data_IF_077555501189
#
_entry.id   IF_077555501189
#
_cell.length_a   1.000
_cell.length_b   1.000
_cell.length_c   1.000
_cell.angle_alpha   90.00
_cell.angle_beta   90.00
_cell.angle_gamma   90.00
#
_symmetry.space_group_name_H-M   'P 1'
#
loop_
_entity.id
_entity.type
_entity.pdbx_description
1 polymer ?
#
# COMPACT_ATOMS: atom_id res chain seq x y z
N UNK A 1 75.24 53.75 16.10
CA UNK A 1 74.33 53.17 16.88
C UNK A 1 73.31 52.67 16.40
N UNK A 2 72.95 51.84 15.31
CA UNK A 2 71.77 51.19 15.35
C UNK A 2 70.93 50.85 16.15
N UNK A 3 69.56 51.10 16.15
CA UNK A 3 68.33 50.23 17.37
C UNK A 3 67.47 49.52 16.49
N UNK A 4 68.04 48.69 16.94
CA UNK A 4 66.88 47.63 15.92
C UNK A 4 65.31 47.45 16.47
N UNK A 5 64.26 47.98 16.01
CA UNK A 5 63.09 47.85 17.05
C UNK A 5 62.22 46.30 16.21
N UNK A 6 62.12 45.50 17.20
CA UNK A 6 61.75 44.96 17.08
C UNK A 6 59.49 44.35 16.67
N UNK A 7 59.21 44.40 16.07
CA UNK A 7 57.78 44.55 15.84
C UNK A 7 57.31 43.13 15.98
N UNK A 8 56.81 43.01 17.44
CA UNK A 8 55.97 41.73 17.29
C UNK A 8 54.64 41.61 16.63
N UNK A 9 54.34 40.53 15.90
CA UNK A 9 53.29 40.68 15.24
C UNK A 9 52.11 39.45 16.24
N UNK A 10 51.35 39.53 16.45
CA UNK A 10 50.09 38.92 17.51
C UNK A 10 49.65 37.73 16.56
N UNK A 11 49.71 36.62 16.41
CA UNK A 11 49.65 35.39 15.73
C UNK A 11 47.67 34.96 16.43
N UNK A 12 46.88 35.57 15.57
CA UNK A 12 45.17 35.73 15.95
C UNK A 12 45.00 34.18 15.46
N UNK A 13 44.83 33.11 16.67
CA UNK A 13 44.74 31.55 16.57
C UNK A 13 43.61 31.56 15.96
N UNK A 14 42.43 32.30 14.64
CA UNK A 14 41.39 31.88 14.57
C UNK A 14 40.69 30.04 14.88
N UNK A 15 40.12 29.79 15.74
CA UNK A 15 39.34 28.97 16.73
C UNK A 15 38.04 28.73 15.45
N UNK A 16 38.55 27.84 14.27
CA UNK A 16 37.21 27.21 13.52
C UNK A 16 36.32 26.00 14.57
N UNK A 17 35.42 26.89 15.13
CA UNK A 17 34.30 26.00 15.62
C UNK A 17 33.72 25.35 14.82
N UNK A 18 34.13 24.21 14.52
CA UNK A 18 33.52 23.43 13.80
C UNK A 18 31.82 23.03 14.18
N UNK A 19 30.68 23.12 14.18
CA UNK A 19 30.19 23.06 14.94
C UNK A 19 29.61 21.71 14.38
N UNK A 20 29.83 20.29 14.70
CA UNK A 20 29.54 19.17 14.78
C UNK A 20 28.06 19.33 15.13
N UNK A 21 26.92 19.70 14.19
CA UNK A 21 25.62 19.14 13.99
C UNK A 21 25.33 17.75 14.99
N UNK A 22 25.30 17.66 16.14
CA UNK A 22 24.80 15.73 16.76
C UNK A 22 23.85 15.85 15.73
N UNK A 23 24.05 14.58 15.13
CA UNK A 23 23.07 13.93 14.38
C UNK A 23 22.22 13.32 15.36
N UNK A 24 20.65 14.02 15.84
CA UNK A 24 19.82 13.55 16.08
C UNK A 24 19.75 12.15 16.48
N UNK A 25 19.57 11.16 17.17
CA UNK A 25 19.07 10.23 17.34
C UNK A 25 17.94 9.92 16.58
N UNK A 26 17.42 9.41 14.98
CA UNK A 26 16.52 9.25 14.35
C UNK A 26 15.31 8.87 15.20
N UNK A 27 14.06 8.96 15.04
CA UNK A 27 12.96 8.26 15.76
C UNK A 27 12.89 7.31 14.44
N UNK A 28 12.74 6.07 15.58
CA UNK A 28 12.12 4.47 14.71
C UNK A 28 10.86 4.07 14.05
N UNK A 29 10.53 3.72 13.32
CA UNK A 29 9.57 3.38 12.63
C UNK A 29 9.69 2.14 12.14
N UNK A 30 8.41 1.09 12.07
CA UNK A 30 8.20 0.01 11.62
C UNK A 30 6.98 0.16 10.63
N UNK A 31 7.15 -0.05 9.62
CA UNK A 31 6.13 -0.34 8.69
C UNK A 31 6.00 -1.62 7.95
N UNK A 32 4.96 -2.23 7.77
CA UNK A 32 4.79 -3.71 7.63
C UNK A 32 4.18 -3.41 5.99
N UNK A 33 4.35 -4.14 5.07
CA UNK A 33 3.63 -4.00 3.96
C UNK A 33 2.33 -5.23 4.03
N UNK A 34 1.64 -5.53 3.49
CA UNK A 34 0.24 -6.21 2.90
C UNK A 34 0.41 -7.12 2.17
N UNK A 35 1.80 -7.03 1.62
CA UNK A 35 2.34 -7.96 0.29
C UNK A 35 3.71 -7.99 0.21
N UNK A 36 4.35 -8.88 -0.36
CA UNK A 36 5.74 -8.88 -1.06
C UNK A 36 6.13 -7.36 -1.42
N UNK A 37 7.50 -7.09 -1.53
CA UNK A 37 7.41 -5.14 -1.81
C UNK A 37 7.70 -5.39 -3.49
N UNK A 38 6.51 -4.58 -4.13
CA UNK A 38 6.62 -4.68 -5.50
C UNK A 38 6.31 -3.21 -5.73
N UNK A 39 6.03 -3.10 -7.00
CA UNK A 39 5.96 -1.26 -7.11
C UNK A 39 4.34 -0.81 -7.22
N UNK A 40 3.44 -1.13 -5.96
CA UNK A 40 2.14 -0.53 -5.50
C UNK A 40 3.13 0.15 -4.36
N UNK A 41 4.17 -0.63 -3.89
CA UNK A 41 4.72 0.38 -2.52
C UNK A 41 6.22 1.30 -3.50
N UNK A 42 6.19 1.77 -4.15
CA UNK A 42 6.98 2.86 -4.74
C UNK A 42 7.46 3.81 -4.00
N UNK A 43 6.11 4.16 -3.75
CA UNK A 43 6.86 5.47 -2.43
C UNK A 43 7.46 5.64 -1.47
N UNK A 44 6.91 4.19 -0.95
CA UNK A 44 7.98 3.60 0.31
C UNK A 44 9.25 3.36 -0.22
N UNK A 45 9.53 2.77 -0.85
CA UNK A 45 10.71 2.14 -1.47
C UNK A 45 12.02 2.93 -2.03
N UNK A 46 11.33 3.73 -2.64
CA UNK A 46 11.93 5.18 -3.08
C UNK A 46 12.25 6.02 -2.24
N UNK A 47 11.08 6.81 -0.70
CA UNK A 47 11.47 7.22 0.42
C UNK A 47 12.99 7.15 0.67
N UNK A 48 13.11 5.61 1.23
CA UNK A 48 13.86 5.01 1.69
C UNK A 48 15.40 4.91 1.11
N UNK A 49 15.34 4.55 -0.35
CA UNK A 49 16.05 4.64 -0.79
C UNK A 49 16.89 5.84 -1.19
N UNK A 50 16.11 6.82 -1.23
CA UNK A 50 16.38 8.60 -1.28
C UNK A 50 16.68 8.84 -0.05
N UNK A 51 16.45 8.59 0.91
CA UNK A 51 16.87 9.25 2.17
C UNK A 51 16.04 9.96 2.52
N UNK A 52 14.72 10.45 1.76
CA UNK A 52 13.83 11.25 2.12
C UNK A 52 13.17 10.96 3.82
N UNK A 53 13.21 9.57 4.33
CA UNK A 53 13.01 9.34 5.82
C UNK A 53 13.83 9.79 6.14
N UNK A 54 15.29 9.78 6.13
CA UNK A 54 16.34 9.87 6.74
C UNK A 54 16.12 11.39 6.84
N UNK A 55 15.80 12.90 6.31
CA UNK A 55 15.58 14.06 6.33
C UNK A 55 14.93 14.74 6.95
N UNK A 56 13.71 13.61 7.11
CA UNK A 56 12.76 13.64 7.83
C UNK A 56 12.79 13.15 9.57
N UNK A 57 14.03 13.06 9.24
CA UNK A 57 14.05 12.50 10.91
C UNK A 57 13.65 11.37 11.52
N UNK A 58 13.65 10.48 10.55
CA UNK A 58 12.82 8.69 10.19
C UNK A 58 13.90 7.77 9.92
N UNK A 59 13.97 6.78 10.89
CA UNK A 59 14.79 5.60 10.30
C UNK A 59 13.92 4.59 10.53
N UNK A 60 13.22 4.18 8.89
CA UNK A 60 12.20 3.63 8.62
C UNK A 60 12.58 1.79 8.38
N UNK A 61 11.84 0.85 9.41
CA UNK A 61 12.05 -0.20 8.58
C UNK A 61 11.00 -1.21 8.35
N UNK A 62 11.03 -1.49 6.88
CA UNK A 62 10.11 -1.80 5.96
C UNK A 62 10.03 -3.65 6.20
N UNK A 63 8.73 -4.16 6.57
CA UNK A 63 8.58 -5.46 7.41
C UNK A 63 7.52 -6.19 5.88
N UNK A 64 7.86 -7.08 5.10
CA UNK A 64 6.97 -8.16 4.37
C UNK A 64 6.46 -8.94 5.29
N UNK A 65 4.87 -9.13 4.88
CA UNK A 65 4.02 -10.12 5.83
C UNK A 65 4.21 -11.15 5.30
N UNK A 66 4.57 -12.50 6.50
CA UNK A 66 4.33 -13.58 6.38
C UNK A 66 2.80 -14.49 5.98
N UNK A 67 2.34 -13.56 6.26
CA UNK A 67 0.38 -13.63 5.87
C UNK A 67 0.11 -12.86 5.58
N UNK A 68 -0.89 -12.68 4.16
CA UNK A 68 -1.44 -11.48 3.73
C UNK A 68 -2.55 -10.73 4.50
N UNK A 69 -3.33 -11.83 6.01
CA UNK A 69 -3.99 -10.81 7.17
C UNK A 69 -3.03 -10.18 8.19
N UNK A 70 -2.23 -10.35 8.14
CA UNK A 70 -1.41 -10.29 9.95
C UNK A 70 -1.16 -8.77 9.81
N UNK A 71 -1.04 -7.67 8.93
CA UNK A 71 -0.44 -6.32 9.14
C UNK A 71 -1.14 -5.94 9.87
N UNK A 72 -2.64 -5.52 9.58
CA UNK A 72 -3.40 -4.84 10.93
C UNK A 72 -3.49 -5.53 11.92
N UNK A 73 -3.17 -6.67 12.51
CA UNK A 73 -3.26 -7.45 13.47
C UNK A 73 -1.88 -7.61 14.40
N UNK A 74 -1.05 -7.13 13.78
CA UNK A 74 -0.01 -6.91 14.24
C UNK A 74 0.57 -5.51 14.81
N UNK A 75 -0.33 -4.23 13.88
CA UNK A 75 -0.65 -3.22 14.17
C UNK A 75 -1.35 -2.56 15.15
N UNK A 76 -2.75 -3.79 15.64
CA UNK A 76 -3.55 -3.15 16.40
C UNK A 76 -3.45 -3.67 17.98
N UNK A 77 -1.93 -5.25 18.17
CA UNK A 77 -0.94 -5.59 19.36
C UNK A 77 0.02 -4.68 19.12
N UNK A 78 0.60 -3.68 18.61
CA UNK A 78 1.12 -2.49 18.68
C UNK A 78 2.35 -3.07 18.63
N UNK A 79 2.52 -4.11 17.80
CA UNK A 79 4.29 -4.88 17.33
C UNK A 79 4.90 -3.80 16.35
N UNK A 80 4.47 -2.85 15.43
CA UNK A 80 4.28 -2.53 14.45
C UNK A 80 3.62 -1.07 14.58
N UNK A 81 4.24 0.18 14.01
CA UNK A 81 4.38 1.43 14.17
C UNK A 81 3.17 1.50 12.87
N UNK A 82 3.12 1.81 11.86
CA UNK A 82 2.27 1.58 10.90
C UNK A 82 1.89 0.53 9.75
N UNK A 83 0.84 0.16 9.03
CA UNK A 83 0.81 -1.20 8.02
C UNK A 83 0.40 -0.50 6.88
N UNK A 84 0.75 -1.12 5.75
CA UNK A 84 -0.44 -0.97 4.28
C UNK A 84 -1.31 -2.06 4.39
N UNK A 85 -2.92 -1.22 4.28
CA UNK A 85 -4.06 -1.74 4.06
C UNK A 85 -4.90 -1.24 3.12
N UNK A 86 -6.45 -1.76 3.25
CA UNK A 86 -7.10 -1.82 2.17
C UNK A 86 -8.45 -0.68 2.77
N UNK A 87 -8.50 -0.01 1.94
CA UNK A 87 -10.14 1.33 2.63
C UNK A 87 -10.80 0.43 2.79
N UNK A 88 -11.20 -1.00 1.96
CA UNK A 88 -12.58 -1.60 2.27
C UNK A 88 -12.35 -2.30 3.81
N UNK A 89 -10.95 -3.14 4.18
CA UNK A 89 -10.74 -3.73 5.41
C UNK A 89 -10.63 -2.78 6.32
N UNK A 90 -10.44 -1.34 6.50
CA UNK A 90 -10.41 -0.55 7.10
C UNK A 90 -12.21 0.34 7.39
N UNK A 91 -12.96 -0.36 6.71
CA UNK A 91 -14.61 0.07 7.10
C UNK A 91 -14.81 -0.97 7.82
N UNK A 92 -14.05 -2.35 7.40
CA UNK A 92 -14.52 -3.67 8.45
C UNK A 92 -13.90 -3.60 9.71
N UNK A 93 -13.09 -2.83 9.79
CA UNK A 93 -12.01 -2.78 11.39
C UNK A 93 -12.59 -1.90 12.38
N UNK A 94 -13.26 -1.09 11.37
CA UNK A 94 -13.85 0.50 11.78
C UNK A 94 -15.66 -0.45 12.55
N UNK A 95 -16.25 -1.44 11.61
CA UNK A 95 -17.50 -1.78 12.67
C UNK A 95 -17.06 -2.93 13.66
N UNK A 96 -16.04 -3.17 13.83
CA UNK A 96 -15.77 -4.25 14.60
C UNK A 96 -15.10 -3.48 15.68
N UNK A 97 -14.33 -2.26 15.77
CA UNK A 97 -13.93 -1.90 16.67
C UNK A 97 -12.61 -2.35 16.65
N UNK A 98 -11.92 -2.33 15.80
CA UNK A 98 -10.88 -2.48 15.90
C UNK A 98 -10.04 -1.41 15.83
N UNK A 99 -9.04 -1.03 16.60
CA UNK A 99 -8.66 0.51 16.46
C UNK A 99 -7.39 0.55 15.77
N UNK A 100 -7.29 0.43 14.75
CA UNK A 100 -6.72 1.08 13.77
C UNK A 100 -7.55 2.41 13.07
N UNK A 101 -6.44 3.38 12.53
CA UNK A 101 -6.61 4.67 11.62
C UNK A 101 -6.06 4.86 10.54
N UNK A 102 -6.87 5.39 9.58
CA UNK A 102 -6.33 5.57 8.29
C UNK A 102 -5.49 7.17 8.27
N UNK A 103 -4.19 7.23 8.00
CA UNK A 103 -2.96 8.33 8.56
C UNK A 103 -2.74 8.61 6.57
N UNK A 104 -2.48 7.83 6.04
CA UNK A 104 -2.16 8.42 4.66
C UNK A 104 -3.06 7.56 3.30
N UNK A 105 -3.38 7.56 2.31
CA UNK A 105 -3.56 7.13 0.97
C UNK A 105 -2.31 6.72 0.12
N UNK A 106 -1.86 5.48 -0.17
CA UNK A 106 -0.58 5.12 -1.17
C UNK A 106 -1.15 5.00 -2.13
N UNK A 107 -2.09 4.34 -2.77
CA UNK A 107 -2.85 3.91 -4.35
C UNK A 107 -4.35 4.53 -4.16
N UNK A 108 -4.79 5.54 -4.98
CA UNK A 108 -5.71 6.62 -4.94
C UNK A 108 -7.29 5.92 -5.60
N UNK A 109 -6.88 4.55 -6.36
CA UNK A 109 -7.69 3.86 -7.25
C UNK A 109 -7.77 2.82 -7.28
N UNK A 110 -8.67 1.86 -7.90
CA UNK A 110 -8.83 0.61 -7.53
C UNK A 110 -8.05 -0.45 -8.14
N UNK A 111 -7.18 -0.88 -8.19
CA UNK A 111 -6.47 -2.24 -8.82
C UNK A 111 -7.29 -3.40 -8.59
N UNK A 112 -7.69 -4.02 -7.78
CA UNK A 112 -8.19 -5.38 -7.62
C UNK A 112 -8.93 -5.71 -8.60
N UNK A 113 -8.84 -7.07 -9.31
CA UNK A 113 -9.74 -7.69 -10.51
C UNK A 113 -10.32 -9.04 -9.79
N UNK A 114 -11.06 -9.55 -10.71
CA UNK A 114 -11.48 -10.53 -10.73
C UNK A 114 -11.06 -11.49 -11.72
N UNK A 115 -9.76 -12.03 -11.47
CA UNK A 115 -9.06 -12.63 -12.59
C UNK A 115 -9.35 -14.48 -13.41
N UNK A 116 -9.37 -14.47 -14.63
CA UNK A 116 -9.70 -15.75 -14.89
C UNK A 116 -8.38 -16.09 -16.02
N UNK A 117 -8.24 -17.14 -16.49
CA UNK A 117 -7.32 -17.49 -17.86
C UNK A 117 -8.68 -17.21 -18.54
N UNK A 118 -7.09 -16.60 -19.95
CA UNK A 118 -8.39 -15.92 -21.37
C UNK A 118 -8.98 -17.01 -22.04
N UNK A 119 -8.78 -18.41 -21.89
CA UNK A 119 -8.86 -19.87 -22.70
C UNK A 119 -9.82 -20.74 -21.52
N UNK A 120 -10.38 -20.17 -20.86
CA UNK A 120 -11.36 -20.39 -19.67
C UNK A 120 -12.52 -20.13 -20.16
N UNK A 121 -13.63 -21.32 -20.17
CA UNK A 121 -14.99 -20.93 -20.28
C UNK A 121 -15.72 -19.55 -19.74
N UNK A 122 -14.87 -19.22 -18.62
CA UNK A 122 -15.87 -17.65 -17.67
C UNK A 122 -15.63 -16.70 -18.99
N UNK A 123 -16.57 -16.19 -19.53
CA UNK A 123 -16.35 -15.15 -20.19
C UNK A 123 -17.78 -13.81 -19.60
N UNK A 124 -18.27 -13.97 -18.79
CA UNK A 124 -19.13 -13.20 -17.92
C UNK A 124 -19.26 -13.87 -16.42
N UNK A 125 -19.49 -12.72 -15.46
CA UNK A 125 -19.69 -13.27 -14.08
C UNK A 125 -20.68 -14.37 -14.16
N UNK A 126 -21.89 -14.41 -14.54
CA UNK A 126 -22.87 -15.68 -14.29
C UNK A 126 -22.03 -17.02 -15.02
N UNK A 127 -20.82 -17.19 -15.23
CA UNK A 127 -20.48 -18.62 -15.44
C UNK A 127 -19.28 -18.64 -14.37
N UNK A 128 -19.80 -18.27 -13.23
CA UNK A 128 -18.99 -18.31 -11.89
C UNK A 128 -19.69 -19.31 -11.42
N UNK A 129 -21.09 -19.69 -11.66
CA UNK A 129 -22.06 -20.69 -10.91
C UNK A 129 -21.16 -22.12 -10.92
N UNK A 130 -20.56 -22.62 -9.63
CA UNK A 130 -20.01 -23.41 -9.55
C UNK A 130 -18.63 -23.83 -9.99
N UNK A 131 -18.36 -22.40 -9.90
CA UNK A 131 -16.53 -22.48 -9.62
C UNK A 131 -16.23 -21.95 -8.71
N UNK A 132 -14.63 -22.57 -8.67
CA UNK A 132 -13.76 -22.37 -7.29
C UNK A 132 -12.81 -21.38 -8.34
N UNK A 133 -13.10 -20.37 -6.69
CA UNK A 133 -12.77 -18.93 -6.93
C UNK A 133 -11.19 -18.77 -5.62
N UNK A 134 -10.00 -18.67 -6.10
CA UNK A 134 -9.11 -18.19 -5.13
C UNK A 134 -9.37 -17.01 -4.50
N UNK A 135 -9.09 -16.92 -2.80
CA UNK A 135 -8.70 -15.72 -2.26
C UNK A 135 -7.57 -15.67 -1.96
N UNK A 136 -6.98 -14.55 -1.27
CA UNK A 136 -5.98 -14.78 -0.52
C UNK A 136 -5.87 -13.71 0.98
N UNK A 137 -6.47 -12.79 0.67
CA UNK A 137 -6.84 -11.69 2.33
C UNK A 137 -8.61 -12.07 2.72
N UNK A 138 -8.46 -13.26 3.39
CA UNK A 138 -9.62 -13.77 3.98
C UNK A 138 -10.57 -13.22 4.72
N UNK A 139 -11.79 -12.47 4.78
CA UNK A 139 -12.44 -11.43 5.28
C UNK A 139 -12.61 -10.29 4.59
N UNK A 140 -11.54 -10.38 3.75
CA UNK A 140 -11.59 -8.78 2.03
C UNK A 140 -12.23 -9.34 1.52
N UNK A 141 -10.95 -10.16 0.40
CA UNK A 141 -11.76 -11.04 -0.35
C UNK A 141 -13.27 -11.75 -0.31
N UNK A 142 -13.58 -12.50 0.51
CA UNK A 142 -14.93 -12.58 0.59
C UNK A 142 -16.32 -11.86 0.41
N UNK A 143 -15.90 -10.76 1.67
CA UNK A 143 -16.69 -9.79 1.24
C UNK A 143 -16.59 -8.96 0.00
N UNK A 144 -15.73 -8.72 -0.57
CA UNK A 144 -15.62 -7.85 -1.69
C UNK A 144 -16.53 -9.49 -3.40
N UNK A 145 -16.11 -10.60 -3.23
CA UNK A 145 -16.75 -11.78 -3.54
C UNK A 145 -18.14 -11.78 -3.51
N UNK A 146 -18.46 -11.56 -2.46
CA UNK A 146 -20.43 -11.34 -1.79
C UNK A 146 -20.93 -10.16 -2.34
N UNK A 147 -20.07 -9.01 -2.50
CA UNK A 147 -20.74 -7.65 -2.83
C UNK A 147 -20.70 -8.01 -4.57
N UNK A 148 -20.20 -8.50 -5.23
CA UNK A 148 -19.59 -8.60 -6.54
C UNK A 148 -20.98 -9.65 -7.02
N UNK A 149 -21.09 -11.02 -6.38
CA UNK A 149 -22.24 -11.94 -7.00
C UNK A 149 -23.65 -11.34 -6.56
N UNK A 150 -23.73 -10.75 -5.39
CA UNK A 150 -25.13 -10.17 -5.23
C UNK A 150 -25.39 -9.47 -6.21
N UNK A 151 -24.91 -8.33 -6.32
CA UNK A 151 -24.67 -6.89 -7.70
C UNK A 151 -25.10 -7.74 -8.90
N UNK A 152 -24.77 -8.48 -9.10
CA UNK A 152 -24.82 -9.40 -10.55
C UNK A 152 -25.62 -10.53 -10.18
N UNK A 153 -26.70 -10.63 -9.57
CA UNK A 153 -28.05 -11.56 -9.79
C UNK A 153 -27.14 -12.92 -8.93
N UNK A 154 -25.99 -13.26 -8.58
CA UNK A 154 -25.56 -14.62 -7.87
C UNK A 154 -25.29 -14.24 -6.56
N UNK A 155 -24.97 -15.64 -5.76
CA UNK A 155 -25.14 -15.87 -4.40
C UNK A 155 -23.69 -16.28 -4.12
N UNK A 156 -23.09 -16.44 -2.84
CA UNK A 156 -22.24 -16.80 -2.33
C UNK A 156 -22.05 -18.46 -2.64
N UNK A 157 -23.45 -19.05 -2.39
CA UNK A 157 -23.33 -20.37 -2.26
C UNK A 157 -23.25 -20.87 -3.89
N UNK A 158 -23.41 -19.67 -4.87
CA UNK A 158 -22.86 -20.28 -6.22
C UNK A 158 -21.28 -20.50 -6.61
N UNK A 159 -21.00 -20.36 -5.80
CA UNK A 159 -19.04 -20.34 -6.06
C UNK A 159 -18.55 -21.33 -4.54
N UNK A 160 -17.17 -21.56 -5.16
CA UNK A 160 -16.52 -22.24 -3.77
C UNK A 160 -15.64 -20.99 -3.47
N UNK A 161 -15.41 -21.13 -2.56
CA UNK A 161 -14.45 -19.77 -1.82
C UNK A 161 -12.87 -20.83 -1.56
N UNK A 162 -11.53 -20.81 -1.89
CA UNK A 162 -10.40 -21.53 -1.96
C UNK A 162 -9.61 -20.56 -1.16
N UNK A 163 -9.20 -20.62 -0.07
CA UNK A 163 -7.72 -19.86 0.30
C UNK A 163 -6.77 -20.15 -0.27
N UNK A 164 -6.12 -19.59 -1.17
CA UNK A 164 -5.00 -19.89 -2.16
C UNK A 164 -3.61 -18.92 -1.30
N UNK A 165 -3.68 -18.19 -0.25
CA UNK A 165 -2.40 -17.40 0.43
C UNK A 165 -1.89 -16.28 -1.16
N UNK A 166 -0.39 -16.43 -0.73
CA UNK A 166 -0.15 -15.74 -1.47
C UNK A 166 -0.50 -16.16 -3.27
N UNK A 167 -0.42 -17.64 -3.27
CA UNK A 167 -0.16 -18.16 -4.60
C UNK A 167 -1.63 -17.89 -5.82
N UNK A 168 -1.69 -16.44 -5.44
CA UNK A 168 -3.31 -15.99 -6.57
C UNK A 168 -2.94 -16.47 -7.74
N UNK A 169 -1.89 -15.54 -8.72
CA UNK A 169 -1.31 -16.44 -9.96
C UNK A 169 -1.23 -17.95 -10.17
N UNK A 170 -0.40 -18.61 -9.52
CA UNK A 170 0.17 -20.03 -9.92
C UNK A 170 -1.19 -21.12 -9.27
N UNK A 171 -2.08 -20.57 -8.33
CA UNK A 171 -3.37 -21.90 -8.90
C UNK A 171 -4.32 -21.40 -9.73
N UNK A 172 -3.84 -19.81 -10.51
CA UNK A 172 -5.20 -19.89 -11.46
C UNK A 172 -4.29 -20.52 -12.55
N UNK A 173 -3.23 -20.36 -12.78
CA UNK A 173 -2.16 -20.93 -14.26
C UNK A 173 -2.04 -22.72 -14.00
N UNK A 174 -1.99 -22.85 -12.51
CA UNK A 174 -1.98 -24.72 -12.71
C UNK A 174 -3.76 -25.50 -12.47
N UNK A 175 -4.47 -24.02 -12.73
CA UNK A 175 -5.75 -24.77 -12.74
C UNK A 175 -6.73 -24.96 -11.33
N UNK A 176 -6.18 -25.00 -10.27
CA UNK A 176 -6.29 -25.00 -8.70
C UNK A 176 -7.59 -24.61 -8.29
N UNK A 177 -7.76 -23.34 -9.19
CA UNK A 177 -9.19 -22.52 -9.50
C UNK A 177 -9.72 -21.99 -10.24
N UNK A 178 -10.54 -21.47 -10.60
CA UNK A 178 -10.72 -21.15 -12.26
C UNK A 178 -10.72 -19.73 -12.11
N UNK A 179 -10.81 -19.13 -10.99
CA UNK A 179 -10.64 -17.88 -11.12
C UNK A 179 -9.64 -16.87 -9.88
N UNK A 180 -9.89 -15.99 -9.93
CA UNK A 180 -9.21 -15.37 -8.57
C UNK A 180 -9.64 -14.13 -8.41
N UNK A 181 -10.00 -13.53 -7.16
CA UNK A 181 -10.12 -12.29 -6.54
C UNK A 181 -9.43 -11.39 -5.81
N UNK A 182 -9.01 -10.15 -6.00
CA UNK A 182 -8.10 -9.37 -4.57
C UNK A 182 -6.32 -9.70 -5.77
N UNK A 183 -6.60 -10.49 -7.30
CA UNK A 183 -5.49 -9.67 -7.88
C UNK A 183 -5.67 -8.64 -8.02
N UNK A 184 -4.37 -7.75 -8.57
CA UNK A 184 -4.16 -6.51 -9.21
C UNK A 184 -4.12 -5.86 -10.56
N UNK A 185 -4.41 -5.94 -11.40
CA UNK A 185 -4.68 -5.15 -12.77
C UNK A 185 -3.31 -4.58 -13.04
N UNK A 186 -2.58 -4.09 -12.73
CA UNK A 186 -1.44 -3.89 -12.76
C UNK A 186 0.05 -4.64 -12.26
N UNK A 187 -0.17 -6.03 -11.86
CA UNK A 187 0.47 -6.98 -11.35
C UNK A 187 0.10 -8.31 -11.90
N UNK A 188 -0.42 -9.06 -11.38
CA UNK A 188 -0.84 -10.49 -11.54
C UNK A 188 -0.80 -10.85 -13.04
N UNK A 189 -1.42 -9.89 -13.82
CA UNK A 189 -1.85 -10.36 -15.46
C UNK A 189 -0.55 -10.18 -16.19
N UNK A 190 0.90 -9.58 -15.62
CA UNK A 190 2.38 -9.45 -16.16
C UNK A 190 2.74 -11.04 -15.46
N UNK A 191 2.81 -10.91 -14.46
CA UNK A 191 2.39 -12.65 -13.98
C UNK A 191 2.32 -13.95 -14.97
N UNK A 192 0.93 -13.59 -14.94
CA UNK A 192 0.52 -14.61 -15.98
C UNK A 192 1.06 -14.80 -17.47
N UNK A 193 1.37 -13.60 -18.24
CA UNK A 193 1.88 -13.04 -19.07
C UNK A 193 3.57 -13.99 -19.10
N UNK A 194 4.27 -13.63 -18.67
CA UNK A 194 5.30 -14.17 -17.96
C UNK A 194 5.29 -15.59 -17.95
N UNK A 195 4.72 -15.88 -17.29
CA UNK A 195 4.53 -17.62 -17.45
C UNK A 195 3.85 -17.99 -18.78
N UNK A 196 3.65 -17.54 -19.97
CA UNK A 196 2.85 -18.10 -20.96
C UNK A 196 1.89 -17.87 -20.94
N UNK A 197 0.66 -17.69 -20.05
CA UNK A 197 -0.52 -17.56 -20.06
C UNK A 197 -1.11 -16.34 -19.99
N UNK A 198 -2.03 -16.53 -20.88
CA UNK A 198 -3.12 -14.58 -20.94
C UNK A 198 -4.29 -14.21 -19.97
N UNK A 199 -4.38 -13.86 -18.92
CA UNK A 199 -5.16 -13.21 -18.30
C UNK A 199 -6.57 -12.51 -19.02
N UNK A 200 -7.71 -12.93 -18.80
CA UNK A 200 -8.99 -11.89 -18.71
C UNK A 200 -8.98 -11.88 -17.31
N UNK A 201 -9.31 -10.19 -17.27
CA UNK A 201 -9.64 -9.37 -16.33
C UNK A 201 -11.09 -9.41 -16.24
N UNK A 202 -11.73 -9.21 -14.99
CA UNK A 202 -13.26 -8.58 -14.79
C UNK A 202 -12.74 -6.95 -13.88
N UNK A 203 -13.34 -6.08 -14.22
CA UNK A 203 -12.63 -4.64 -13.28
C UNK A 203 -13.82 -4.24 -12.65
N UNK A 204 -13.93 -4.34 -11.06
CA UNK A 204 -14.97 -4.47 -10.58
C UNK A 204 -15.62 -3.62 -10.59
N UNK A 205 -15.36 -2.48 -11.00
CA UNK A 205 -15.54 -1.41 -11.10
C UNK A 205 -16.90 -1.09 -12.01
N UNK A 206 -16.45 -1.61 -13.18
CA UNK A 206 -17.78 -2.22 -14.03
C UNK A 206 -18.80 -3.07 -13.59
N UNK A 207 -18.65 -3.76 -12.70
CA UNK A 207 -19.95 -4.63 -12.14
C UNK A 207 -20.56 -4.12 -10.87
N UNK A 208 -20.23 -2.72 -10.90
CA UNK A 208 -20.77 -1.85 -9.65
C UNK A 208 -20.38 -1.37 -8.18
N UNK A 209 -19.03 -2.24 -8.20
CA UNK A 209 -17.87 -1.63 -6.95
C UNK A 209 -18.01 -0.22 -6.81
N UNK A 210 -18.09 0.39 -5.93
CA UNK A 210 -17.96 1.84 -6.35
C UNK A 210 -16.76 2.21 -6.01
N UNK A 211 -15.74 3.34 -6.93
CA UNK A 211 -13.92 3.51 -6.62
C UNK A 211 -14.29 4.05 -5.03
N UNK A 212 -12.66 3.32 -4.40
CA UNK A 212 -12.32 3.57 -3.39
C UNK A 212 -10.68 3.53 -3.82
N UNK A 213 -9.90 4.02 -2.40
CA UNK A 213 -8.57 3.51 -2.16
C UNK A 213 -8.10 2.30 -2.34
N UNK A 214 -7.14 2.23 -2.67
CA UNK A 214 -6.62 0.72 -3.36
C UNK A 214 -6.07 0.66 -1.77
N UNK A 215 -4.79 1.05 -1.68
CA UNK A 215 -3.34 1.00 -0.77
C UNK A 215 -3.84 2.03 0.33
N UNK A 216 -3.71 2.11 1.37
CA UNK A 216 -3.76 2.93 2.28
C UNK A 216 -2.87 2.50 3.49
N UNK A 217 -1.78 3.87 4.65
CA UNK A 217 -1.83 3.90 5.28
C UNK A 217 -2.26 4.03 6.78
N UNK A 218 -2.20 2.68 7.72
CA UNK A 218 -2.99 2.71 9.13
C UNK A 218 -2.16 2.90 9.98
N UNK A 219 -2.67 3.51 11.01
CA UNK A 219 -1.78 3.28 12.46
C UNK A 219 -2.92 3.33 13.53
N UNK A 220 -1.86 2.65 14.27
CA UNK A 220 -3.18 2.40 16.12
C UNK A 220 -3.49 3.75 16.21
N UNK A 221 -5.01 3.27 16.26
CA UNK A 221 -5.66 4.39 16.22
C UNK A 221 -5.37 5.03 18.54
N UNK A 222 -5.16 4.12 19.18
CA UNK A 222 -5.02 4.29 20.39
C UNK A 222 -3.51 5.46 21.12
N UNK A 223 -2.58 5.30 19.96
CA UNK A 223 -1.35 5.53 20.15
C UNK A 223 -1.53 7.22 18.76
N UNK A 224 -2.25 7.22 18.23
CA UNK A 224 -1.55 8.16 17.05
C UNK A 224 -1.60 9.66 17.50
N UNK A 225 -2.40 10.36 18.45
CA UNK A 225 -2.47 11.32 19.33
C UNK A 225 -0.59 11.48 19.82
N UNK A 226 -0.05 10.79 20.29
CA UNK A 226 1.28 10.96 20.68
C UNK A 226 2.73 10.76 19.52
N UNK A 227 1.52 10.00 18.37
CA UNK A 227 2.96 9.42 17.10
C UNK A 227 2.70 10.41 15.86
N UNK A 228 1.86 11.73 16.14
CA UNK A 228 0.94 12.42 15.24
C UNK A 228 2.08 13.54 14.26
N UNK A 229 2.84 13.39 14.83
CA UNK A 229 4.31 14.71 14.37
C UNK A 229 4.85 13.53 13.60
N UNK A 230 5.36 12.24 14.03
CA UNK A 230 6.32 11.53 13.52
C UNK A 230 5.60 11.20 12.36
N UNK A 231 4.41 10.28 12.15
CA UNK A 231 3.63 10.36 11.22
C UNK A 231 3.18 11.23 9.98
N UNK A 232 3.41 12.16 10.33
CA UNK A 232 3.38 13.62 9.58
C UNK A 232 4.35 13.58 9.07
N UNK A 233 5.75 13.80 9.41
CA UNK A 233 7.02 13.44 8.90
C UNK A 233 7.06 12.01 7.78
N UNK A 234 6.50 11.21 7.80
CA UNK A 234 6.46 10.12 7.42
C UNK A 234 5.81 9.92 6.28
N UNK A 235 4.82 10.96 5.87
CA UNK A 235 3.35 11.34 5.13
C UNK A 235 4.63 12.17 4.48
N UNK A 236 5.40 13.02 4.88
CA UNK A 236 6.05 14.63 3.75
C UNK A 236 7.07 13.54 3.23
N UNK A 237 7.63 12.71 3.94
CA UNK A 237 8.64 11.76 2.88
C UNK A 237 8.04 11.20 1.87
N UNK A 238 6.89 10.21 2.06
CA UNK A 238 6.31 9.43 0.85
C UNK A 238 5.31 10.21 -0.10
N UNK A 239 4.80 11.81 0.47
CA UNK A 239 4.61 13.01 -0.74
C UNK A 239 5.84 13.50 -1.54
N UNK A 240 7.27 13.62 -1.21
CA UNK A 240 7.77 14.20 -2.07
C UNK A 240 8.31 13.21 -2.57
N UNK A 241 8.39 11.49 -1.99
CA UNK A 241 9.24 10.59 -3.10
C UNK A 241 7.93 9.97 -3.86
N UNK A 242 6.56 10.54 -4.39
CA UNK A 242 5.61 10.37 -5.20
C UNK A 242 6.16 11.39 -5.84
N UNK A 243 6.18 12.77 -5.68
CA UNK A 243 6.41 13.90 -6.45
C UNK A 243 8.19 13.37 -7.31
N UNK A 244 9.28 12.59 -6.57
CA UNK A 244 10.58 12.58 -7.26
C UNK A 244 9.62 11.48 -8.55
N UNK A 245 9.01 10.35 -8.15
CA UNK A 245 8.53 8.85 -8.92
C UNK A 245 8.00 9.15 -10.37
N UNK A 246 7.28 10.27 -10.68
CA UNK A 246 6.58 11.27 -11.38
C UNK A 246 7.49 12.11 -11.81
N UNK A 247 8.19 13.00 -11.85
CA UNK A 247 9.15 13.94 -12.32
C UNK A 247 10.56 13.26 -13.09
N UNK A 248 10.91 12.12 -12.21
CA UNK A 248 12.08 11.39 -12.77
C UNK A 248 11.97 10.03 -12.50
N UNK A 249 10.97 9.36 -13.45
CA UNK A 249 10.76 7.68 -12.96
C UNK A 249 11.68 6.52 -13.29
N UNK A 250 12.70 7.65 -14.61
CA UNK A 250 13.76 6.34 -14.84
C UNK A 250 14.31 6.22 -13.23
N UNK A 251 15.07 7.45 -12.68
CA UNK A 251 16.25 7.57 -11.58
C UNK A 251 15.46 6.69 -10.29
N UNK A 252 14.03 7.17 -10.35
CA UNK A 252 12.79 6.44 -9.38
C UNK A 252 13.05 4.70 -9.34
N UNK A 253 13.02 4.36 -10.81
CA UNK A 253 12.92 3.02 -11.32
C UNK A 253 14.53 2.61 -10.59
N UNK A 254 15.52 2.85 -11.12
CA UNK A 254 17.21 2.39 -10.03
C UNK A 254 16.72 2.59 -9.00
N UNK A 255 16.42 3.59 -8.38
CA UNK A 255 15.94 3.47 -6.66
C UNK A 255 15.41 2.24 -5.78
N UNK A 256 14.16 1.87 -6.92
CA UNK A 256 13.54 0.83 -6.84
C UNK A 256 13.92 -0.28 -6.66
N UNK A 257 14.80 -0.74 -7.93
CA UNK A 257 14.86 -1.67 -7.63
C UNK A 257 16.67 -1.85 -6.73
N UNK A 258 17.15 -0.98 -6.42
CA UNK A 258 18.34 -0.76 -5.77
C UNK A 258 17.94 -1.58 -4.08
N UNK A 259 17.00 -1.55 -3.32
CA UNK A 259 16.18 -1.92 -2.38
C UNK A 259 16.67 -3.42 -2.64
N UNK A 260 15.91 -4.10 -3.37
CA UNK A 260 16.61 -5.88 -3.49
C UNK A 260 16.20 -6.60 -5.08
N UNK A 261 17.23 -7.18 -5.27
CA UNK A 261 18.09 -7.90 -6.29
C UNK A 261 16.54 -8.17 -7.48
N UNK A 262 15.22 -8.97 -6.78
CA UNK A 262 14.80 -9.99 -7.03
C UNK A 262 13.38 -8.55 -7.97
N UNK A 263 13.16 -7.25 -7.37
CA UNK A 263 12.70 -6.13 -8.35
C UNK A 263 13.29 -5.69 -9.47
N UNK A 264 14.14 -6.17 -10.30
CA UNK A 264 14.03 -6.00 -11.35
C UNK A 264 14.25 -6.90 -12.27
N UNK A 265 12.94 -8.01 -11.69
CA UNK A 265 12.19 -8.83 -13.23
C UNK A 265 11.60 -7.61 -14.24
N UNK A 266 11.19 -8.80 -15.06
CA UNK A 266 10.59 -8.05 -16.52
C UNK A 266 8.72 -7.91 -15.46
N UNK A 267 8.28 -8.71 -14.72
CA UNK A 267 7.14 -8.45 -14.30
C UNK A 267 6.95 -7.13 -13.64
N UNK A 268 7.76 -6.70 -12.54
CA UNK A 268 8.23 -5.35 -11.62
C UNK A 268 8.53 -4.24 -12.78
N UNK A 269 9.05 -3.96 -13.60
CA UNK A 269 9.12 -3.59 -14.85
C UNK A 269 8.02 -2.90 -15.56
N UNK A 270 7.41 -3.95 -15.74
CA UNK A 270 6.06 -3.58 -16.19
C UNK A 270 5.06 -3.15 -15.83
N UNK A 271 5.18 -3.81 -14.12
CA UNK A 271 3.77 -3.03 -13.23
C UNK A 271 4.53 -2.06 -13.18
N UNK A 272 5.80 -1.42 -12.59
CA UNK A 272 6.18 -0.42 -12.63
C UNK A 272 5.54 1.31 -13.24
N UNK A 273 5.32 0.50 -14.73
CA UNK A 273 4.97 1.31 -15.46
C UNK A 273 3.60 1.47 -15.32
N UNK A 274 2.76 0.67 -15.15
CA UNK A 274 1.19 0.68 -14.66
C UNK A 274 1.08 0.99 -13.55
N UNK A 275 1.87 1.40 -12.33
CA UNK A 275 1.21 1.98 -11.05
C UNK A 275 2.25 3.74 -10.51
N UNK A 276 2.83 3.62 -11.48
CA UNK A 276 3.72 5.06 -10.96
C UNK A 276 1.78 6.09 -11.08
N UNK A 277 1.75 5.79 -11.67
CA UNK A 277 0.64 7.11 -12.61
C UNK A 277 -0.89 6.82 -11.55
N UNK A 278 -0.73 5.75 -10.52
CA UNK A 278 -2.26 5.26 -9.48
C UNK A 278 -1.31 6.13 -8.04
N UNK A 279 -0.18 6.38 -8.00
CA UNK A 279 0.26 6.73 -6.72
C UNK A 279 -0.80 7.88 -5.84
N UNK A 280 -1.29 8.37 -4.84
CA UNK A 280 -1.73 9.23 -4.58
C UNK A 280 -0.28 10.59 -4.62
N UNK A 281 -1.02 11.19 -4.53
CA UNK A 281 -0.10 12.82 -5.25
C UNK A 281 0.42 13.85 -4.16
N UNK A 282 -0.82 13.62 -3.27
CA UNK A 282 -1.19 13.61 -1.62
C UNK A 282 -1.20 13.11 -0.81
N UNK A 283 -0.58 12.18 -0.58
CA UNK A 283 -0.78 11.18 0.54
C UNK A 283 -1.86 11.10 1.90
N UNK A 284 -1.53 12.15 2.49
CA UNK A 284 -2.28 12.59 3.96
C UNK A 284 -3.29 13.15 3.50
N UNK A 285 -4.14 13.79 2.64
CA UNK A 285 -5.74 14.07 1.61
C UNK A 285 -6.15 12.80 2.09
N UNK A 286 -7.64 13.35 2.61
CA UNK A 286 -8.85 12.34 2.52
C UNK A 286 -9.52 12.99 1.86
N UNK A 287 -10.38 12.18 0.74
CA UNK A 287 -11.63 12.14 0.23
C UNK A 287 -12.81 11.63 1.16
N UNK A 288 -13.31 12.43 2.11
CA UNK A 288 -14.15 12.04 2.85
C UNK A 288 -15.59 11.58 2.12
N UNK A 289 -16.10 12.40 1.01
CA UNK A 289 -17.28 11.95 0.10
C UNK A 289 -17.11 10.51 0.06
N UNK A 290 -16.01 10.28 -0.95
CA UNK A 290 -15.85 8.97 -1.24
C UNK A 290 -15.67 7.90 -0.28
N UNK A 291 -15.37 8.16 0.85
CA UNK A 291 -15.04 7.36 2.00
C UNK A 291 -17.00 6.99 2.30
N UNK A 292 -17.88 7.83 2.65
CA UNK A 292 -18.53 7.96 2.88
C UNK A 292 -19.59 7.72 2.05
N UNK A 293 -19.44 7.28 0.70
CA UNK A 293 -20.20 6.31 -0.70
C UNK A 293 -19.95 5.34 -0.68
N UNK A 294 -18.73 4.90 -0.41
CA UNK A 294 -17.83 3.67 0.18
C UNK A 294 -18.66 3.01 1.35
N UNK A 295 -18.19 3.51 2.20
CA UNK A 295 -19.29 2.82 3.79
C UNK A 295 -21.19 2.63 3.42
N UNK A 296 -21.71 3.53 2.39
CA UNK A 296 -22.61 3.24 2.57
C UNK A 296 -22.71 2.00 1.50
N UNK A 297 -21.86 1.75 0.51
CA UNK A 297 -22.29 0.95 -0.57
C UNK A 297 -22.06 -0.71 0.54
N UNK A 298 -20.78 -0.50 1.31
CA UNK A 298 -20.45 -1.97 1.86
C UNK A 298 -21.79 -1.91 2.90
N UNK A 299 -22.30 -1.19 3.68
CA UNK A 299 -23.81 -1.23 4.28
C UNK A 299 -24.87 -1.96 3.79
N UNK A 300 -24.97 -1.57 2.39
CA UNK A 300 -25.91 -2.08 1.19
C UNK A 300 -26.15 -3.80 1.36
N UNK A 301 -24.94 -3.97 1.28
CA UNK A 301 -23.95 -5.17 1.02
C UNK A 301 -23.85 -6.34 1.69
N UNK A 302 -24.00 -5.57 3.37
CA UNK A 302 -23.90 -6.47 4.77
C UNK A 302 -22.75 -6.88 4.68
N UNK A 303 -22.01 -6.00 4.56
CA UNK A 303 -20.02 -6.02 4.90
C UNK A 303 -19.84 -5.20 5.86
N UNK A 304 -20.50 -4.29 6.28
CA UNK A 304 -20.43 -3.57 7.67
C UNK A 304 -21.93 -3.26 8.19
N UNK A 305 -21.94 -3.50 9.43
CA UNK A 305 -23.37 -2.95 10.43
C UNK A 305 -24.07 -1.76 10.41
N UNK A 306 -22.36 -1.11 10.96
CA UNK A 306 -22.78 0.45 11.03
C UNK A 306 -21.98 0.96 10.16
N UNK A 307 -22.50 2.34 9.39
CA UNK A 307 -21.75 3.07 9.33
C UNK A 307 -21.04 4.29 10.41
N UNK A 308 -19.92 4.69 10.84
CA UNK A 308 -19.28 5.23 11.89
C UNK A 308 -18.78 6.69 10.85
N UNK A 309 -18.74 7.69 12.00
CA UNK A 309 -17.99 9.02 11.41
C UNK A 309 -17.10 8.82 10.92
N UNK A 310 -16.35 9.26 9.27
CA UNK A 310 -15.43 9.07 8.70
C UNK A 310 -13.80 9.54 9.79
N UNK A 311 -14.13 10.66 10.90
CA UNK A 311 -13.35 10.98 11.69
C UNK A 311 -12.93 10.33 12.86
N UNK A 312 -14.07 9.14 12.99
CA UNK A 312 -13.36 8.11 14.24
C UNK A 312 -12.28 7.31 13.45
N UNK A 313 -12.62 6.74 12.05
CA UNK A 313 -11.41 6.02 11.74
C UNK A 313 -10.26 6.41 10.27
N UNK A 314 -10.02 7.48 9.85
CA UNK A 314 -9.43 8.06 8.76
C UNK A 314 -9.60 9.76 9.16
N UNK A 315 -8.12 10.15 9.11
CA UNK A 315 -7.54 11.27 9.33
C UNK A 315 -6.92 12.09 8.28
N UNK A 316 -6.51 12.97 8.65
CA UNK A 316 -5.68 13.93 7.63
C UNK A 316 -4.71 13.92 8.96
N UNK A 317 -3.51 13.65 9.09
CA UNK A 317 -2.62 13.79 10.29
C UNK A 317 -1.88 15.27 10.45
#
# INVERSE_FOLDING_TARGET
MLKLCKILLPFLLLLTMSSQAEEGKKDKLKIMLEWFANPNHAAIVVAKQKGFFAENNLDVEIIEPSDPTIAPKLLAAGKIDLAVDYETHLHISADQNIPIIRTATLLATPLDILLVRADSEIKSLSDLKNKKIGISTVGLDEAMMKALLEKNGLQEKDVELVNVNFALTASLISKKVDAVIGAMRNFEIYEMREQGVEGRAFYLEEYGIPPRDELIIVAKKDTFSDNREKIKRFNSALEKATIFIINHPDDAWESFISYRKDLSDPVQKNAWGATIHRLAHRPAALDKGRYENYAKFMQEFGLIKNILAIDEYAVEP
#
